data_IF_525207002142
#
_entry.id   IF_525207002142
#
_cell.length_a   1.000
_cell.length_b   1.000
_cell.length_c   1.000
_cell.angle_alpha   90.00
_cell.angle_beta   90.00
_cell.angle_gamma   90.00
#
_symmetry.space_group_name_H-M   'P 1'
#
loop_
_entity.id
_entity.type
_entity.pdbx_description
1 polymer ?
#
# COMPACT_ATOMS: atom_id res chain seq x y z
N UNK A 1 11.78 10.38 28.43
CA UNK A 1 12.50 9.17 28.02
C UNK A 1 13.79 9.81 26.38
N UNK A 2 14.85 9.43 26.34
CA UNK A 2 15.80 9.42 25.32
C UNK A 2 15.06 8.63 24.36
N UNK A 3 15.50 9.38 22.87
CA UNK A 3 15.14 8.37 21.55
C UNK A 3 16.09 7.32 21.34
N UNK A 4 15.54 6.49 20.80
CA UNK A 4 16.26 5.69 20.33
C UNK A 4 16.78 5.51 18.78
N UNK A 5 17.67 5.18 18.74
CA UNK A 5 17.96 5.64 16.83
C UNK A 5 17.39 4.33 15.91
N UNK A 6 16.67 4.65 14.83
CA UNK A 6 16.27 3.27 14.13
C UNK A 6 16.29 4.11 12.58
N UNK A 7 15.64 3.17 11.81
CA UNK A 7 15.77 3.82 10.13
C UNK A 7 14.00 2.98 9.40
N UNK A 8 13.79 3.61 8.66
CA UNK A 8 12.59 3.39 7.98
C UNK A 8 12.80 3.50 6.55
N UNK A 9 12.82 2.76 5.65
CA UNK A 9 13.79 2.45 4.47
C UNK A 9 14.98 3.16 4.20
N UNK A 10 14.88 4.09 3.26
CA UNK A 10 16.53 5.06 3.66
C UNK A 10 16.05 5.96 4.30
N UNK A 11 15.23 6.13 5.47
CA UNK A 11 15.32 7.18 6.56
C UNK A 11 15.77 7.34 7.65
N UNK A 12 16.59 8.06 8.00
CA UNK A 12 17.23 7.91 9.51
C UNK A 12 15.70 8.16 10.39
N UNK A 13 15.93 7.73 11.13
CA UNK A 13 15.03 7.82 12.51
C UNK A 13 15.31 8.09 13.93
N UNK A 14 14.22 8.97 14.56
CA UNK A 14 14.68 8.86 16.05
C UNK A 14 13.06 8.58 16.61
N UNK A 15 12.96 7.35 17.23
CA UNK A 15 11.91 7.16 18.11
C UNK A 15 11.84 7.07 19.34
N UNK A 16 10.99 7.44 19.64
CA UNK A 16 9.93 7.59 21.58
C UNK A 16 9.00 6.60 21.57
N UNK A 17 8.98 5.58 22.46
CA UNK A 17 8.13 4.61 22.77
C UNK A 17 7.66 5.22 24.30
N UNK A 18 6.69 5.25 24.60
CA UNK A 18 5.41 5.21 25.97
C UNK A 18 4.88 4.22 26.13
N UNK A 19 5.07 2.86 26.77
CA UNK A 19 3.75 1.87 26.40
C UNK A 19 3.20 1.77 27.30
N UNK A 20 2.83 2.92 27.89
CA UNK A 20 1.47 3.34 28.83
C UNK A 20 0.90 4.45 29.27
N UNK A 21 0.23 4.71 28.36
CA UNK A 21 -0.24 5.95 28.22
C UNK A 21 -1.93 5.84 28.74
N UNK A 22 -2.11 6.50 30.36
CA UNK A 22 -3.10 5.94 31.08
C UNK A 22 -4.54 6.99 30.99
N UNK A 23 -4.14 8.05 30.12
CA UNK A 23 -4.42 9.91 30.06
C UNK A 23 -5.62 9.81 29.23
N UNK A 24 -6.27 8.74 28.71
CA UNK A 24 -7.38 8.50 27.88
C UNK A 24 -9.10 7.93 28.36
N UNK A 25 -9.45 8.81 28.59
CA UNK A 25 -10.39 8.61 29.52
C UNK A 25 -11.72 7.42 28.71
N UNK A 26 -11.42 7.85 27.06
CA UNK A 26 -12.66 6.76 26.43
C UNK A 26 -11.81 5.32 25.67
N UNK A 27 -10.32 5.18 26.08
CA UNK A 27 -10.24 4.06 25.78
C UNK A 27 -10.30 3.70 27.18
N UNK A 28 -10.55 2.46 27.21
CA UNK A 28 -10.70 1.28 28.55
C UNK A 28 -9.26 0.84 29.04
N UNK A 29 -8.44 1.02 27.75
CA UNK A 29 -7.63 0.11 28.01
C UNK A 29 -5.82 1.00 28.25
N UNK A 30 -4.93 0.57 28.48
CA UNK A 30 -3.87 1.32 28.21
C UNK A 30 -3.55 1.48 26.84
N UNK A 31 -3.38 2.31 26.52
CA UNK A 31 -2.90 2.62 24.72
C UNK A 31 -0.79 2.66 24.95
N UNK A 32 -0.39 2.10 24.13
CA UNK A 32 1.04 2.49 23.80
C UNK A 32 1.32 3.72 22.34
N UNK A 33 2.11 4.87 22.47
CA UNK A 33 2.42 5.44 21.92
C UNK A 33 3.93 5.89 21.58
N UNK A 34 3.86 5.18 19.76
CA UNK A 34 5.35 5.34 19.22
C UNK A 34 5.51 6.68 18.98
N UNK A 35 6.25 7.98 19.05
CA UNK A 35 6.97 8.66 18.24
C UNK A 35 7.65 8.30 17.39
N UNK A 36 7.81 9.08 16.08
CA UNK A 36 8.81 8.49 14.77
C UNK A 36 9.52 9.73 14.49
N UNK A 37 10.30 10.60 14.83
CA UNK A 37 10.84 11.57 13.81
C UNK A 37 12.29 11.03 12.90
N UNK A 38 11.70 11.55 11.78
CA UNK A 38 12.12 10.82 10.27
C UNK A 38 12.69 11.73 9.42
N UNK A 39 14.37 11.67 9.19
CA UNK A 39 15.18 12.56 8.30
C UNK A 39 15.23 12.06 7.32
N UNK A 40 15.10 12.39 6.01
CA UNK A 40 15.54 11.97 4.57
C UNK A 40 15.73 13.29 3.60
N UNK A 41 16.37 12.90 2.48
CA UNK A 41 16.37 13.69 1.17
C UNK A 41 15.69 13.11 0.28
N UNK A 42 14.93 14.45 -0.26
CA UNK A 42 13.85 14.58 -1.39
C UNK A 42 14.66 15.70 -2.36
N UNK A 43 14.89 14.56 -3.51
CA UNK A 43 15.27 15.77 -4.90
C UNK A 43 13.83 16.05 -5.42
N UNK A 44 14.15 17.09 -5.35
CA UNK A 44 13.23 18.21 -6.03
C UNK A 44 12.88 18.29 -7.67
N UNK A 45 11.68 17.78 -8.12
CA UNK A 45 11.89 17.71 -9.89
C UNK A 45 11.94 19.27 -10.58
N UNK A 46 11.60 20.07 -10.24
CA UNK A 46 11.25 21.27 -10.52
C UNK A 46 13.14 21.54 -10.94
N UNK A 47 14.08 21.77 -10.01
CA UNK A 47 14.96 22.04 -10.13
C UNK A 47 16.21 21.45 -9.67
N UNK A 48 16.00 19.57 -9.93
CA UNK A 48 16.51 18.69 -9.19
C UNK A 48 17.94 18.92 -8.18
N UNK A 49 17.58 20.07 -7.11
CA UNK A 49 18.34 19.72 -6.01
C UNK A 49 17.71 18.72 -4.86
N UNK A 50 18.96 18.35 -4.09
CA UNK A 50 18.59 17.45 -3.15
C UNK A 50 17.69 18.71 -1.41
N UNK A 51 16.93 18.32 -1.22
CA UNK A 51 16.00 18.78 -0.17
C UNK A 51 16.00 17.98 1.22
N UNK A 52 16.61 18.76 2.36
CA UNK A 52 16.81 17.69 3.52
C UNK A 52 15.35 17.82 4.36
N UNK A 53 14.55 16.80 3.93
CA UNK A 53 12.94 17.00 5.09
C UNK A 53 12.96 16.05 6.06
N UNK A 54 12.16 16.72 6.71
CA UNK A 54 12.04 15.75 8.44
C UNK A 54 10.47 15.72 8.56
N UNK A 55 9.94 14.83 8.92
CA UNK A 55 8.48 14.36 9.38
C UNK A 55 8.26 14.19 10.56
N UNK A 56 7.42 13.91 11.78
CA UNK A 56 6.84 13.73 12.94
C UNK A 56 5.79 12.71 12.56
N UNK A 57 6.02 11.50 13.53
CA UNK A 57 4.92 10.88 13.12
C UNK A 57 4.48 10.13 14.92
N UNK A 58 2.83 10.04 14.66
CA UNK A 58 2.98 9.90 16.32
C UNK A 58 1.89 8.86 16.31
N UNK A 59 2.13 7.20 16.56
CA UNK A 59 1.53 5.91 16.51
C UNK A 59 1.03 5.84 17.44
N UNK A 60 -0.73 5.42 17.96
CA UNK A 60 -1.25 4.91 18.89
C UNK A 60 -1.96 3.58 19.01
N UNK A 61 -1.09 2.89 20.16
CA UNK A 61 -1.63 1.06 19.76
C UNK A 61 -2.12 0.73 21.02
N UNK A 62 -2.75 -0.37 21.08
CA UNK A 62 -3.19 -1.41 22.01
C UNK A 62 -2.38 -2.25 22.26
N UNK A 63 -1.46 -2.57 21.19
CA UNK A 63 -0.56 -3.56 20.92
C UNK A 63 0.80 -3.39 22.14
N UNK A 64 1.26 -4.22 22.65
CA UNK A 64 2.20 -4.65 23.58
C UNK A 64 3.46 -4.65 22.91
N UNK A 65 4.35 -4.17 23.98
CA UNK A 65 5.82 -4.37 23.11
C UNK A 65 6.46 -5.76 22.58
N UNK A 66 6.03 -6.55 23.71
CA UNK A 66 6.25 -8.31 23.63
C UNK A 66 6.12 -8.53 22.25
N UNK A 67 5.11 -8.20 21.53
CA UNK A 67 4.14 -8.52 19.99
C UNK A 67 4.59 -7.84 19.22
N UNK A 68 4.99 -6.68 19.50
CA UNK A 68 5.24 -5.42 18.35
C UNK A 68 6.06 -4.13 18.73
N UNK A 69 7.23 -5.19 18.51
CA UNK A 69 8.93 -3.77 18.87
C UNK A 69 8.62 -2.57 17.96
N UNK A 70 8.84 -1.06 18.18
CA UNK A 70 8.96 -0.12 17.54
C UNK A 70 9.13 0.28 15.96
N UNK A 71 10.36 -0.35 15.62
CA UNK A 71 10.26 -0.87 14.44
C UNK A 71 8.61 -1.10 13.53
N UNK A 72 8.71 -1.86 14.13
CA UNK A 72 7.42 -2.85 13.29
C UNK A 72 6.09 -1.99 13.72
N UNK A 73 5.68 -1.46 14.57
CA UNK A 73 5.32 0.04 14.61
C UNK A 73 4.71 0.98 13.40
N UNK A 74 6.12 1.66 13.62
CA UNK A 74 5.87 2.64 12.49
C UNK A 74 5.94 1.82 11.08
N UNK A 75 6.56 0.84 10.50
CA UNK A 75 6.48 -0.40 9.52
C UNK A 75 4.92 -0.27 9.27
N UNK A 76 4.54 -0.54 10.32
CA UNK A 76 2.51 -0.65 9.83
C UNK A 76 1.73 0.22 10.13
N UNK A 77 2.43 1.68 10.86
CA UNK A 77 1.90 3.17 10.64
C UNK A 77 2.34 3.68 9.11
N UNK A 78 3.63 3.39 8.76
CA UNK A 78 3.32 3.87 7.21
C UNK A 78 2.67 3.10 6.16
N UNK A 79 2.28 1.88 6.31
CA UNK A 79 1.82 0.80 5.37
C UNK A 79 0.18 1.10 5.41
N UNK A 80 -0.30 2.57 6.08
CA UNK A 80 -1.54 3.00 5.54
C UNK A 80 -0.90 3.47 4.42
N UNK A 81 -0.19 4.11 3.82
CA UNK A 81 -0.09 5.09 2.99
C UNK A 81 0.07 3.56 1.65
N UNK A 82 0.32 2.28 1.94
CA UNK A 82 -0.33 1.31 1.01
C UNK A 82 -1.16 1.42 0.24
N UNK A 83 -2.40 1.46 1.56
CA UNK A 83 -3.63 1.25 1.23
C UNK A 83 -4.39 2.70 0.27
N UNK A 84 -3.76 3.66 0.34
CA UNK A 84 -4.12 4.60 -0.25
C UNK A 84 -3.16 4.73 -2.02
N UNK A 85 -1.98 4.02 -2.11
CA UNK A 85 -1.27 4.13 -3.39
C UNK A 85 -1.89 2.55 -3.99
N UNK A 86 -2.04 1.75 -3.16
CA UNK A 86 -2.66 0.26 -3.77
C UNK A 86 -4.02 0.38 -4.39
N UNK A 87 -4.68 0.53 -3.20
CA UNK A 87 -6.27 0.15 -2.93
C UNK A 87 -6.61 1.85 -3.66
N UNK A 88 -6.50 2.48 -3.44
CA UNK A 88 -7.15 3.92 -4.43
C UNK A 88 -7.21 3.82 -5.54
N UNK A 89 -5.84 4.65 -5.44
CA UNK A 89 -5.36 5.26 -6.76
C UNK A 89 -4.73 3.88 -8.13
N UNK A 90 -4.74 2.88 -7.55
CA UNK A 90 -4.56 2.01 -8.17
C UNK A 90 -5.70 1.34 -9.40
N UNK A 91 -6.86 1.35 -8.51
CA UNK A 91 -8.21 0.81 -8.53
C UNK A 91 -8.48 2.10 -9.55
N UNK A 92 -8.70 2.95 -9.30
CA UNK A 92 -9.13 4.23 -10.26
C UNK A 92 -8.37 4.35 -11.68
N UNK A 93 -6.83 4.22 -11.60
CA UNK A 93 -6.43 4.52 -12.73
C UNK A 93 -5.73 3.56 -13.62
N UNK A 94 -5.87 2.09 -12.93
CA UNK A 94 -5.67 1.47 -13.69
C UNK A 94 -6.54 0.26 -13.98
N UNK A 95 -7.60 0.11 -13.22
CA UNK A 95 -8.91 -0.74 -13.10
C UNK A 95 -10.03 0.18 -13.28
N UNK A 96 -9.92 1.18 -13.52
CA UNK A 96 -10.98 2.71 -13.93
C UNK A 96 -12.11 2.54 -13.29
N UNK A 97 -12.23 1.69 -11.49
CA UNK A 97 -13.05 1.94 -10.92
C UNK A 97 -14.27 2.92 -10.47
N UNK A 98 -13.76 4.25 -10.87
CA UNK A 98 -14.08 5.48 -10.67
C UNK A 98 -14.78 5.97 -11.84
N UNK A 99 -14.85 4.85 -12.86
CA UNK A 99 -15.84 4.83 -14.47
C UNK A 99 -17.19 4.62 -13.80
N UNK A 100 -18.78 4.83 -14.40
CA UNK A 100 -20.01 4.63 -14.42
C UNK A 100 -20.05 3.69 -15.41
N UNK A 101 -20.27 2.89 -15.64
CA UNK A 101 -20.71 1.94 -16.55
C UNK A 101 -21.69 2.03 -16.84
N UNK A 102 -22.90 1.89 -15.80
CA UNK A 102 -24.60 1.97 -15.81
C UNK A 102 -24.81 2.92 -14.45
N UNK A 103 -25.63 4.10 -14.80
CA UNK A 103 -26.06 4.90 -13.62
C UNK A 103 -27.47 4.04 -13.20
N UNK A 104 -27.04 3.37 -12.50
CA UNK A 104 -28.33 2.37 -11.78
C UNK A 104 -27.55 1.87 -10.37
N UNK A 105 -28.30 2.19 -9.13
CA UNK A 105 -27.00 1.41 -7.79
C UNK A 105 -26.48 0.22 -8.03
N UNK A 106 -27.22 -0.85 -7.90
CA UNK A 106 -27.20 -1.55 -8.20
C UNK A 106 -26.17 -2.14 -9.20
N UNK A 107 -26.39 -1.94 -10.05
CA UNK A 107 -24.96 -1.75 -10.99
C UNK A 107 -24.16 -1.21 -10.79
N UNK A 108 -23.98 -0.09 -10.18
CA UNK A 108 -23.03 0.25 -9.65
C UNK A 108 -22.21 -0.39 -8.50
N UNK A 109 -22.71 -0.34 -7.85
CA UNK A 109 -22.49 -1.84 -6.41
C UNK A 109 -21.60 -2.85 -7.01
N UNK A 110 -22.08 -3.88 -8.33
CA UNK A 110 -22.20 -5.34 -8.75
C UNK A 110 -20.53 -4.82 -9.26
N UNK A 111 -20.31 -3.70 -10.66
CA UNK A 111 -19.24 -3.29 -10.96
C UNK A 111 -18.28 -3.10 -10.27
N UNK A 112 -18.34 -2.90 -9.44
CA UNK A 112 -17.24 -1.96 -7.71
C UNK A 112 -17.41 -3.36 -7.22
N UNK A 113 -17.56 -4.10 -6.59
CA UNK A 113 -17.59 -5.62 -6.19
C UNK A 113 -16.92 -6.62 -7.16
N UNK A 114 -17.05 -6.76 -8.52
CA UNK A 114 -16.67 -7.28 -9.47
C UNK A 114 -15.25 -6.76 -9.84
N UNK A 115 -14.85 -5.06 -9.90
CA UNK A 115 -13.44 -4.77 -9.81
C UNK A 115 -12.25 -5.32 -8.55
N UNK A 116 -13.24 -5.10 -7.73
CA UNK A 116 -12.57 -5.35 -5.90
C UNK A 116 -12.33 -7.12 -6.50
N UNK A 117 -13.24 -7.75 -6.87
CA UNK A 117 -12.78 -8.88 -7.11
C UNK A 117 -11.44 -9.45 -7.79
N UNK A 118 -11.51 -8.91 -8.87
CA UNK A 118 -10.81 -8.72 -10.14
C UNK A 118 -9.18 -9.18 -9.36
N UNK A 119 -9.23 -7.49 -8.38
CA UNK A 119 -8.11 -6.89 -8.59
C UNK A 119 -7.61 -7.89 -7.33
N UNK A 120 -7.91 -8.50 -6.54
CA UNK A 120 -7.63 -8.91 -5.74
C UNK A 120 -7.10 -10.46 -6.15
N UNK A 121 -7.92 -10.86 -6.91
CA UNK A 121 -7.62 -12.18 -7.65
C UNK A 121 -6.16 -12.02 -8.42
N UNK A 122 -6.24 -11.21 -8.94
CA UNK A 122 -5.18 -10.78 -9.88
C UNK A 122 -3.83 -11.01 -8.95
N UNK A 123 -3.61 -9.46 -7.62
CA UNK A 123 -2.59 -9.99 -6.76
C UNK A 123 -2.32 -10.89 -6.67
N UNK A 124 -3.07 -11.67 -5.64
CA UNK A 124 -3.08 -12.86 -5.21
C UNK A 124 -2.49 -14.24 -6.16
N UNK A 125 -3.08 -14.15 -7.53
CA UNK A 125 -2.15 -14.69 -8.47
C UNK A 125 -0.83 -14.57 -8.60
N UNK A 126 -0.55 -13.21 -9.45
CA UNK A 126 1.03 -12.86 -8.88
C UNK A 126 1.91 -12.68 -7.86
N UNK A 127 1.09 -12.71 -6.73
CA UNK A 127 2.13 -12.84 -5.44
C UNK A 127 2.21 -13.80 -4.98
N UNK A 128 1.59 -15.16 -5.54
CA UNK A 128 1.13 -16.72 -4.47
C UNK A 128 1.54 -17.78 -5.96
N UNK A 129 0.94 -17.15 -7.11
CA UNK A 129 0.81 -18.44 -7.83
C UNK A 129 2.12 -18.77 -9.00
N UNK A 130 2.59 -17.17 -9.39
CA UNK A 130 3.65 -17.00 -10.36
C UNK A 130 4.77 -17.08 -9.47
N UNK A 131 5.31 -18.33 -9.72
CA UNK A 131 6.95 -18.45 -8.95
C UNK A 131 7.90 -17.37 -9.23
N UNK A 132 8.26 -17.75 -8.65
CA UNK A 132 9.47 -16.06 -8.10
C UNK A 132 10.14 -15.74 -8.91
N UNK A 133 11.61 -16.92 -9.25
CA UNK A 133 12.16 -16.60 -10.40
C UNK A 133 11.55 -16.50 -11.82
N UNK A 134 10.49 -16.81 -12.46
CA UNK A 134 9.43 -16.23 -13.20
C UNK A 134 8.98 -14.46 -13.17
N UNK A 135 8.28 -14.53 -11.91
CA UNK A 135 7.96 -12.98 -11.79
C UNK A 135 9.29 -12.19 -11.54
N UNK A 136 10.31 -12.56 -11.63
CA UNK A 136 11.81 -11.38 -11.38
C UNK A 136 11.68 -10.98 -12.50
N UNK A 137 12.21 -9.04 -12.11
CA UNK A 137 12.30 -8.34 -13.34
C UNK A 137 11.48 -8.23 -14.43
N UNK A 138 10.07 -8.73 -14.09
CA UNK A 138 8.56 -8.09 -14.79
C UNK A 138 7.87 -7.75 -13.58
N UNK A 139 6.79 -6.31 -14.47
CA UNK A 139 6.09 -5.56 -13.60
C UNK A 139 4.93 -5.86 -13.97
N UNK A 140 3.82 -5.64 -13.04
CA UNK A 140 2.51 -5.67 -13.19
C UNK A 140 1.76 -5.57 -14.24
N UNK A 141 2.08 -4.71 -14.60
CA UNK A 141 1.53 -4.58 -16.46
C UNK A 141 2.13 -4.82 -17.34
N UNK A 142 3.24 -5.78 -17.13
CA UNK A 142 3.42 -6.83 -18.01
C UNK A 142 2.60 -7.59 -17.86
N UNK A 143 2.07 -8.60 -16.72
CA UNK A 143 1.54 -9.33 -16.72
C UNK A 143 0.23 -9.53 -16.84
N UNK A 144 -0.27 -7.96 -16.73
CA UNK A 144 -1.48 -7.70 -17.38
C UNK A 144 -1.72 -7.31 -18.63
N UNK A 145 -0.69 -7.29 -19.48
CA UNK A 145 -0.82 -7.36 -21.05
C UNK A 145 -0.51 -8.45 -21.51
N UNK A 146 0.15 -9.51 -20.74
CA UNK A 146 0.10 -10.69 -21.35
C UNK A 146 -1.23 -11.50 -21.09
N UNK A 147 -1.94 -11.55 -19.59
CA UNK A 147 -3.04 -12.19 -19.46
C UNK A 147 -4.10 -11.40 -20.53
N UNK A 148 -4.52 -10.68 -21.02
CA UNK A 148 -4.62 -9.79 -21.86
C UNK A 148 -4.67 -10.21 -23.04
N UNK A 149 -3.27 -10.59 -23.34
CA UNK A 149 -3.16 -10.92 -24.73
C UNK A 149 -3.91 -12.36 -25.32
N UNK A 150 -3.17 -12.93 -24.02
CA UNK A 150 -3.90 -14.79 -23.78
C UNK A 150 -5.50 -14.62 -24.37
N UNK A 151 -6.13 -13.93 -23.35
CA UNK A 151 -7.47 -13.92 -23.27
C UNK A 151 -8.52 -13.11 -24.92
N UNK A 152 -7.78 -12.28 -25.51
CA UNK A 152 -7.88 -11.99 -26.77
C UNK A 152 -7.54 -13.02 -27.63
N UNK A 153 -6.42 -13.65 -27.70
CA UNK A 153 -6.18 -14.48 -29.00
C UNK A 153 -7.42 -15.64 -28.72
N UNK A 154 -7.77 -16.26 -27.30
CA UNK A 154 -8.71 -17.17 -27.61
C UNK A 154 -10.37 -16.71 -27.85
N UNK A 155 -10.71 -15.16 -28.13
CA UNK A 155 -11.62 -14.74 -28.17
C UNK A 155 -11.83 -13.93 -29.95
N UNK A 156 -10.35 -14.29 -30.55
CA UNK A 156 -10.34 -14.08 -32.04
C UNK A 156 -10.74 -15.14 -32.77
N UNK A 157 -12.14 -15.18 -33.63
CA UNK A 157 -12.22 -16.41 -34.40
C UNK A 157 -11.19 -16.63 -35.35
N UNK A 158 -11.18 -18.59 -35.66
CA UNK A 158 -10.12 -18.13 -36.30
C UNK A 158 -10.47 -18.30 -37.77
N UNK A 159 -11.18 -16.96 -37.91
CA UNK A 159 -11.22 -16.82 -39.59
C UNK A 159 -11.26 -15.47 -40.44
N UNK A 160 -10.01 -14.80 -39.85
CA UNK A 160 -9.70 -13.57 -40.93
C UNK A 160 -8.36 -13.69 -40.74
N UNK A 161 -8.12 -14.34 -42.03
CA UNK A 161 -6.92 -14.21 -42.87
C UNK A 161 -6.77 -12.61 -43.94
N UNK A 162 -5.67 -12.10 -43.77
CA UNK A 162 -5.95 -10.47 -44.38
C UNK A 162 -6.99 -10.17 -46.23
#
# INVERSE_FOLDING_TARGET
MAPQPGSYRSRQCHWWDFPDLLTWPQVQVPVRVVRSSETYTVRRQLDKQDDLQQSDWIWVTTLSLAQFPVARIVHLGHQRWDIENYGFNELANQWHSDHIFKHDPGAIECFLLVAFLAYNIFHVFLARNVKPCVRQGKTQIFWARLIAAELYSEVAPAGMSP
#
